data_IF_691679019456
#
_entry.id   IF_691679019456
#
_cell.length_a   1.000
_cell.length_b   1.000
_cell.length_c   1.000
_cell.angle_alpha   90.00
_cell.angle_beta   90.00
_cell.angle_gamma   90.00
#
_symmetry.space_group_name_H-M   'P 1'
#
loop_
_entity.id
_entity.type
_entity.pdbx_description
1 polymer ?
#
# COMPACT_ATOMS: atom_id res chain seq x y z
N UNK A 1 3.37 -11.79 19.44
CA UNK A 1 3.33 -10.58 19.99
C UNK A 1 3.89 -9.68 18.75
N UNK A 2 3.10 -8.23 19.30
CA UNK A 2 3.24 -7.34 18.31
C UNK A 2 4.94 -7.00 18.22
N UNK A 3 5.12 -6.71 19.29
CA UNK A 3 7.12 -6.23 19.72
C UNK A 3 7.77 -7.25 19.01
N UNK A 4 7.28 -8.15 18.65
CA UNK A 4 8.37 -9.43 18.08
C UNK A 4 8.15 -8.75 16.28
N UNK A 5 7.32 -8.83 15.82
CA UNK A 5 6.68 -8.34 14.53
C UNK A 5 7.47 -7.29 14.43
N UNK A 6 7.23 -5.85 14.69
CA UNK A 6 8.02 -4.59 14.89
C UNK A 6 9.82 -5.06 15.03
N UNK A 7 10.50 -6.00 15.54
CA UNK A 7 11.66 -5.84 15.54
C UNK A 7 11.98 -6.74 14.03
N UNK A 8 11.08 -7.20 13.49
CA UNK A 8 11.00 -8.14 12.24
C UNK A 8 11.21 -6.56 11.36
N UNK A 9 10.00 -6.04 11.14
CA UNK A 9 10.13 -5.07 10.38
C UNK A 9 11.43 -4.04 10.40
N UNK A 10 11.90 -4.05 11.61
CA UNK A 10 13.23 -3.32 11.53
C UNK A 10 14.38 -4.21 10.81
N UNK A 11 14.35 -5.43 10.84
CA UNK A 11 15.68 -6.77 9.92
C UNK A 11 14.59 -6.32 8.56
N UNK A 12 13.45 -6.17 8.31
CA UNK A 12 13.33 -6.01 6.78
C UNK A 12 13.98 -4.35 5.96
N UNK A 13 14.04 -3.60 6.64
CA UNK A 13 14.98 -2.38 5.97
C UNK A 13 16.00 -2.69 5.97
N UNK A 14 16.68 -3.39 6.38
CA UNK A 14 18.19 -4.16 6.12
C UNK A 14 18.56 -5.23 5.00
N UNK A 15 16.98 -5.18 4.87
CA UNK A 15 17.39 -6.48 3.44
C UNK A 15 16.76 -5.34 1.94
N UNK A 16 15.95 -4.38 2.61
CA UNK A 16 15.73 -3.27 1.52
C UNK A 16 16.79 -2.48 1.45
N UNK A 17 17.57 -1.73 2.06
CA UNK A 17 18.76 -1.82 1.98
C UNK A 17 20.13 -2.46 1.31
N UNK A 18 19.94 -3.40 0.83
CA UNK A 18 20.64 -4.54 0.29
C UNK A 18 20.06 -4.66 -1.33
N UNK A 19 18.90 -4.40 -1.36
CA UNK A 19 18.15 -4.77 -2.43
C UNK A 19 18.57 -3.17 -3.27
N UNK A 20 18.52 -2.16 -2.47
CA UNK A 20 18.69 -1.08 -3.07
C UNK A 20 19.61 -0.55 -3.92
N UNK A 21 21.21 -1.20 -3.47
CA UNK A 21 22.54 -1.63 -3.93
C UNK A 21 22.69 -2.02 -5.00
N UNK A 22 21.53 -2.88 -5.58
CA UNK A 22 21.44 -3.61 -6.80
C UNK A 22 21.12 -2.75 -8.34
N UNK A 23 20.32 -1.63 -8.16
CA UNK A 23 19.82 -0.71 -8.97
C UNK A 23 18.34 -0.76 -9.18
N UNK A 24 17.98 0.41 -10.24
CA UNK A 24 16.72 1.13 -9.87
C UNK A 24 15.63 -0.11 -10.59
N UNK A 25 16.43 -0.78 -12.27
CA UNK A 25 15.34 -2.04 -12.46
C UNK A 25 15.26 -3.15 -11.97
N UNK A 26 15.91 -3.70 -11.07
CA UNK A 26 15.74 -4.89 -9.52
C UNK A 26 14.47 -4.17 -9.00
N UNK A 27 14.97 -3.21 -8.59
CA UNK A 27 13.67 -2.46 -7.84
C UNK A 27 12.23 -2.31 -8.38
N UNK A 28 12.56 -2.39 -9.64
CA UNK A 28 10.88 -1.51 -10.19
C UNK A 28 10.48 -3.28 -10.24
N UNK A 29 11.13 -4.06 -10.44
CA UNK A 29 10.62 -5.90 -10.67
C UNK A 29 10.22 -6.03 -9.19
N UNK A 30 11.01 -5.56 -7.67
CA UNK A 30 10.28 -6.24 -7.13
C UNK A 30 8.86 -5.11 -6.51
N UNK A 31 9.09 -4.22 -7.15
CA UNK A 31 7.75 -3.09 -7.11
C UNK A 31 6.52 -3.99 -7.54
N UNK A 32 6.58 -4.59 -9.03
CA UNK A 32 5.89 -5.53 -9.84
C UNK A 32 5.04 -6.65 -9.51
N UNK A 33 6.12 -7.55 -8.33
CA UNK A 33 6.01 -8.59 -7.80
C UNK A 33 4.95 -8.40 -6.45
N UNK A 34 5.43 -7.35 -5.90
CA UNK A 34 4.93 -6.73 -4.58
C UNK A 34 3.24 -6.24 -4.89
N UNK A 35 3.28 -5.73 -5.63
CA UNK A 35 1.89 -5.06 -6.29
C UNK A 35 1.04 -6.36 -7.15
N UNK A 36 1.87 -7.30 -7.95
CA UNK A 36 1.18 -8.53 -8.37
C UNK A 36 0.35 -9.33 -7.20
N UNK A 37 1.26 -9.65 -6.45
CA UNK A 37 1.12 -10.50 -4.93
C UNK A 37 0.02 -9.52 -4.44
N UNK A 38 -0.15 -8.29 -4.19
CA UNK A 38 -1.70 -7.63 -3.78
C UNK A 38 -2.62 -8.23 -4.39
N UNK A 39 -2.44 -7.93 -6.07
CA UNK A 39 -3.40 -7.74 -7.05
C UNK A 39 -3.85 -9.19 -6.93
N UNK A 40 -3.03 -10.18 -7.11
CA UNK A 40 -3.71 -11.38 -6.97
C UNK A 40 -4.21 -12.06 -5.20
N UNK A 41 -4.04 -11.90 -4.30
CA UNK A 41 -4.78 -11.91 -3.45
C UNK A 41 -5.74 -11.73 -3.06
N UNK A 42 -6.07 -10.37 -3.28
CA UNK A 42 -6.94 -9.07 -3.35
C UNK A 42 -7.90 -9.81 -4.37
N UNK A 43 -7.99 -10.15 -5.25
CA UNK A 43 -8.61 -10.68 -6.67
C UNK A 43 -9.26 -11.92 -5.57
N UNK A 44 -8.15 -13.21 -5.74
CA UNK A 44 -8.67 -14.20 -5.28
C UNK A 44 -9.83 -13.62 -3.81
N UNK A 45 -9.78 -13.39 -3.28
CA UNK A 45 -10.66 -12.72 -1.76
C UNK A 45 -11.66 -12.44 -2.55
N UNK A 46 -12.09 -11.46 -3.74
CA UNK A 46 -13.17 -10.99 -4.48
C UNK A 46 -13.80 -12.22 -4.70
N UNK A 47 -13.61 -13.05 -5.79
CA UNK A 47 -13.65 -13.98 -6.17
C UNK A 47 -14.35 -15.13 -5.46
N UNK A 48 -13.65 -15.46 -4.11
CA UNK A 48 -14.27 -16.20 -3.03
C UNK A 48 -16.00 -15.42 -2.41
N UNK A 49 -15.83 -14.03 -2.09
CA UNK A 49 -16.85 -13.49 -1.23
C UNK A 49 -17.83 -13.46 -2.74
N UNK A 50 -17.59 -13.65 -4.09
CA UNK A 50 -18.82 -13.30 -5.33
C UNK A 50 -19.93 -12.43 -5.06
N UNK A 51 -19.33 -11.06 -5.16
CA UNK A 51 -20.02 -9.57 -4.85
C UNK A 51 -21.21 -9.71 -6.04
N UNK A 52 -22.58 -8.81 -5.31
CA UNK A 52 -23.08 -8.38 -6.65
C UNK A 52 -22.34 -7.74 -7.62
N UNK A 53 -22.48 -8.07 -8.83
CA UNK A 53 -21.58 -7.13 -10.06
C UNK A 53 -22.57 -6.04 -10.40
N UNK A 54 -24.16 -5.89 -9.85
CA UNK A 54 -24.95 -4.61 -10.31
C UNK A 54 -24.20 -3.85 -9.47
N UNK A 55 -24.63 -4.41 -8.24
CA UNK A 55 -24.54 -3.22 -7.21
C UNK A 55 -23.08 -2.34 -7.00
N UNK A 56 -22.42 -3.17 -7.31
CA UNK A 56 -20.68 -2.49 -7.76
C UNK A 56 -20.89 -1.60 -8.99
N UNK A 57 -21.16 -1.96 -9.92
CA UNK A 57 -21.47 -1.13 -11.27
C UNK A 57 -22.63 0.21 -10.88
N UNK A 58 -22.88 0.10 -9.87
CA UNK A 58 -24.24 1.08 -9.45
C UNK A 58 -22.75 1.94 -8.33
N UNK A 59 -22.61 1.52 -7.94
CA UNK A 59 -21.46 2.18 -6.78
C UNK A 59 -19.98 2.59 -7.59
N UNK A 60 -19.88 1.80 -8.44
CA UNK A 60 -18.48 2.75 -9.35
C UNK A 60 -19.30 4.02 -10.09
N UNK A 61 -20.49 4.17 -10.70
CA UNK A 61 -21.24 5.15 -11.33
C UNK A 61 -21.88 6.28 -11.12
N UNK A 62 -22.46 5.88 -9.35
CA UNK A 62 -23.48 6.62 -8.93
C UNK A 62 -22.38 7.22 -7.54
N UNK A 63 -21.81 8.22 -7.72
CA UNK A 63 -21.28 8.52 -6.30
C UNK A 63 -22.72 9.37 -4.75
N UNK A 64 -22.25 8.56 -3.81
CA UNK A 64 -23.74 8.73 -2.48
C UNK A 64 -22.83 9.46 -1.60
N UNK A 65 -22.57 10.20 -0.89
CA UNK A 65 -21.95 10.99 -0.13
C UNK A 65 -22.86 11.07 1.03
N UNK A 66 -23.21 10.70 2.12
CA UNK A 66 -23.77 11.23 3.49
C UNK A 66 -22.36 12.49 4.43
N UNK A 67 -22.77 13.15 5.25
CA UNK A 67 -21.95 14.06 6.21
C UNK A 67 -21.28 13.39 7.03
N UNK A 68 -21.56 12.34 7.37
CA UNK A 68 -20.84 11.22 8.01
C UNK A 68 -19.75 10.46 7.27
N UNK A 69 -19.90 10.04 5.87
CA UNK A 69 -19.49 9.37 5.40
C UNK A 69 -17.83 10.28 4.86
N UNK A 70 -18.54 11.47 4.40
CA UNK A 70 -17.29 12.61 4.28
C UNK A 70 -15.67 12.39 4.43
N UNK A 71 -15.34 11.80 5.77
CA UNK A 71 -14.40 11.89 6.64
C UNK A 71 -13.95 10.53 6.48
N UNK A 72 -14.20 9.87 5.92
CA UNK A 72 -13.96 8.08 5.37
C UNK A 72 -13.46 8.31 4.19
N UNK A 73 -14.34 9.29 3.01
CA UNK A 73 -14.24 9.38 1.86
C UNK A 73 -13.36 10.15 1.71
N UNK A 74 -12.06 11.41 2.55
CA UNK A 74 -11.10 11.73 2.19
C UNK A 74 -10.07 11.39 2.63
N UNK A 75 -10.38 10.60 3.49
CA UNK A 75 -9.32 9.59 4.10
C UNK A 75 -8.62 8.62 3.02
N UNK A 76 -10.10 7.84 1.88
CA UNK A 76 -9.43 7.19 1.25
C UNK A 76 -8.73 8.14 -0.22
N UNK A 77 -9.52 9.18 -0.35
CA UNK A 77 -8.60 9.93 -0.96
C UNK A 77 -7.28 10.32 -0.69
N UNK A 78 -6.85 10.52 0.47
CA UNK A 78 -5.55 11.07 0.91
C UNK A 78 -4.60 9.75 0.73
N UNK A 79 -5.10 8.83 0.60
CA UNK A 79 -4.18 7.30 0.73
C UNK A 79 -4.38 6.84 -0.93
N UNK A 80 -4.87 7.57 -1.47
CA UNK A 80 -4.92 7.27 -3.02
C UNK A 80 -3.79 8.34 -3.58
N UNK A 81 -4.06 9.54 -3.05
CA UNK A 81 -3.30 10.91 -3.74
C UNK A 81 -2.44 10.83 -2.67
N UNK A 82 -1.04 10.13 -3.02
CA UNK A 82 0.22 10.01 -1.82
C UNK A 82 0.93 11.12 -2.58
N UNK A 83 1.19 12.78 -1.66
CA UNK A 83 2.14 13.31 -2.11
C UNK A 83 3.55 12.76 -2.54
N UNK A 84 4.14 11.95 -1.81
CA UNK A 84 5.19 11.15 -2.27
C UNK A 84 5.74 10.32 -3.32
N UNK A 85 4.38 10.16 -4.11
CA UNK A 85 4.44 9.20 -5.24
C UNK A 85 4.62 10.33 -6.52
N UNK A 86 3.98 11.83 -6.33
CA UNK A 86 4.57 12.89 -6.90
C UNK A 86 5.70 13.02 -7.31
N UNK A 87 6.42 13.08 -6.04
CA UNK A 87 7.58 13.69 -6.31
C UNK A 87 8.98 12.03 -6.89
N UNK A 88 8.56 10.99 -6.68
CA UNK A 88 9.01 9.77 -6.56
C UNK A 88 8.99 9.44 -8.29
N UNK A 89 7.78 9.65 -8.55
CA UNK A 89 7.44 9.37 -10.43
C UNK A 89 8.26 10.29 -11.27
N UNK A 90 8.04 11.90 -10.69
CA UNK A 90 8.44 12.75 -11.08
C UNK A 90 10.36 12.54 -11.19
N UNK A 91 10.92 11.81 -10.17
CA UNK A 91 12.17 11.69 -10.43
C UNK A 91 12.54 10.55 -11.62
N UNK A 92 11.92 9.56 -11.31
CA UNK A 92 11.98 8.25 -12.03
C UNK A 92 11.69 8.46 -13.67
N UNK A 93 11.25 9.32 -14.17
CA UNK A 93 10.76 9.86 -15.33
C UNK A 93 11.65 10.82 -15.69
N UNK A 94 12.82 10.94 -14.43
CA UNK A 94 14.08 11.84 -15.33
C UNK A 94 15.60 10.82 -15.24
N UNK A 95 15.17 10.04 -14.62
CA UNK A 95 16.28 8.68 -14.35
C UNK A 95 16.75 7.89 -15.80
N UNK A 96 15.39 8.10 -16.64
CA UNK A 96 15.80 6.94 -18.04
C UNK A 96 16.99 8.78 -19.16
N UNK A 97 17.02 8.31 -20.00
CA UNK A 97 17.74 8.71 -21.06
C UNK A 97 17.03 9.14 -21.89
N UNK A 98 16.25 10.02 -21.71
CA UNK A 98 15.66 10.75 -23.06
C UNK A 98 16.66 12.44 -23.70
N UNK A 99 16.76 11.54 -24.88
CA UNK A 99 17.16 12.93 -25.70
C UNK A 99 16.03 14.50 -25.79
N UNK A 100 16.30 15.07 -25.34
CA UNK A 100 15.53 16.27 -25.13
C UNK A 100 15.53 16.77 -26.91
N UNK A 101 16.69 16.77 -27.24
CA UNK A 101 16.79 17.56 -28.46
C UNK A 101 15.82 17.22 -29.75
N UNK A 102 14.94 16.21 -29.58
CA UNK A 102 14.30 15.43 -30.12
C UNK A 102 13.02 15.58 -29.85
N UNK A 103 11.92 16.32 -30.42
CA UNK A 103 10.89 16.25 -30.07
C UNK A 103 9.74 15.02 -30.49
N UNK A 104 10.12 14.30 -31.39
CA UNK A 104 9.62 13.08 -31.42
C UNK A 104 9.85 12.21 -30.19
N UNK A 105 10.88 12.05 -29.91
CA UNK A 105 11.41 10.92 -29.08
C UNK A 105 11.07 11.38 -27.28
N UNK A 106 10.62 12.68 -27.08
CA UNK A 106 10.22 13.22 -25.95
C UNK A 106 8.60 12.89 -26.01
N UNK A 107 8.17 13.01 -26.91
CA UNK A 107 6.58 12.09 -27.30
C UNK A 107 6.35 10.87 -27.17
N UNK A 108 6.90 10.48 -27.87
CA UNK A 108 7.37 8.86 -27.33
C UNK A 108 7.73 8.48 -26.11
N UNK A 109 8.47 8.81 -25.90
CA UNK A 109 8.38 8.53 -24.08
C UNK A 109 7.41 9.16 -23.22
N UNK A 110 6.79 10.51 -23.31
CA UNK A 110 5.65 10.28 -22.75
C UNK A 110 4.61 9.55 -22.65
N UNK A 111 4.42 9.17 -24.02
CA UNK A 111 3.20 8.46 -24.24
C UNK A 111 3.54 6.89 -24.03
N UNK A 112 4.80 6.33 -23.36
CA UNK A 112 5.01 5.15 -23.07
C UNK A 112 4.74 5.49 -21.26
N UNK A 113 5.08 6.80 -20.87
CA UNK A 113 5.35 6.99 -19.63
C UNK A 113 3.54 7.15 -18.94
N UNK A 114 3.07 7.97 -19.91
CA UNK A 114 1.25 7.99 -19.43
C UNK A 114 0.64 6.10 -19.45
N UNK A 115 0.66 5.59 -20.51
CA UNK A 115 0.31 4.49 -20.38
C UNK A 115 0.88 3.48 -18.73
N UNK A 116 2.15 3.51 -18.99
CA UNK A 116 2.61 2.70 -17.91
C UNK A 116 2.34 3.20 -16.12
N UNK A 117 1.91 4.47 -15.99
CA UNK A 117 0.93 5.12 -14.76
C UNK A 117 0.26 5.04 -14.75
N UNK A 118 -1.12 4.97 -16.31
CA UNK A 118 -2.25 4.71 -16.18
C UNK A 118 -2.90 3.09 -15.90
N UNK A 119 -2.19 2.21 -16.44
CA UNK A 119 -2.09 0.89 -15.89
C UNK A 119 -1.78 0.88 -14.35
N UNK A 120 -0.55 0.99 -14.30
CA UNK A 120 -0.20 1.49 -12.23
C UNK A 120 -1.28 2.10 -11.83
N UNK A 121 -1.95 2.87 -11.77
CA UNK A 121 -3.20 3.37 -11.15
C UNK A 121 -4.59 2.95 -11.70
N UNK A 122 -4.71 2.22 -12.91
CA UNK A 122 -5.78 1.33 -13.10
C UNK A 122 -5.84 0.08 -11.74
N UNK A 123 -4.45 -0.45 -11.97
CA UNK A 123 -4.51 -1.99 -11.31
C UNK A 123 -4.71 -1.54 -9.42
N UNK A 124 -3.90 -0.52 -9.00
CA UNK A 124 -4.40 0.21 -7.85
C UNK A 124 -5.81 0.28 -7.40
N UNK A 125 -6.46 1.05 -8.40
CA UNK A 125 -8.26 1.18 -7.95
C UNK A 125 -8.53 0.13 -8.53
N UNK A 126 -8.46 -1.22 -9.16
CA UNK A 126 -8.63 -2.47 -8.71
C UNK A 126 -8.22 -3.43 -7.48
N UNK A 127 -7.48 -2.95 -7.05
CA UNK A 127 -7.24 -3.44 -5.74
C UNK A 127 -7.77 -3.27 -4.73
N UNK A 128 -7.82 -1.34 -4.61
CA UNK A 128 -8.69 -0.73 -3.56
C UNK A 128 -10.42 -1.41 -3.72
N UNK A 129 -10.84 -1.44 -4.97
CA UNK A 129 -11.99 -1.73 -5.04
C UNK A 129 -11.99 -3.05 -4.50
N UNK A 130 -11.49 -4.05 -4.48
CA UNK A 130 -11.47 -5.65 -4.16
C UNK A 130 -11.95 -5.91 -2.39
N UNK A 131 -10.90 -4.75 -1.95
CA UNK A 131 -10.80 -4.87 -0.36
C UNK A 131 -12.22 -4.28 -0.17
N UNK A 132 -12.30 -2.79 -0.98
CA UNK A 132 -13.42 -2.56 0.12
C UNK A 132 -14.79 -2.90 -0.35
N UNK A 133 -14.68 -3.98 -1.58
CA UNK A 133 -16.14 -4.72 -1.39
C UNK A 133 -15.88 -5.90 -0.70
N UNK A 134 -14.74 -6.59 -0.70
CA UNK A 134 -14.58 -8.09 0.07
C UNK A 134 -15.71 -7.49 1.93
N UNK A 135 -14.84 -6.95 2.53
CA UNK A 135 -15.22 -6.34 3.64
C UNK A 135 -16.71 -5.45 4.00
N UNK A 136 -17.35 -4.75 2.40
CA UNK A 136 -18.70 -3.95 2.55
C UNK A 136 -19.45 -5.35 2.46
N UNK A 137 -19.42 -6.24 1.75
CA UNK A 137 -20.02 -7.50 1.51
C UNK A 137 -20.25 -8.31 2.88
N UNK A 138 -18.82 -8.25 3.12
CA UNK A 138 -18.39 -9.33 4.64
C UNK A 138 -19.55 -8.50 5.74
N UNK A 139 -19.37 -7.39 5.91
CA UNK A 139 -19.56 -7.00 7.20
C UNK A 139 -20.25 -5.39 7.48
N UNK A 140 -20.92 -4.72 6.31
CA UNK A 140 -21.69 -3.76 5.76
C UNK A 140 -22.94 -4.22 6.71
N UNK A 141 -24.04 -3.24 7.55
CA UNK A 141 -24.81 -3.08 8.47
C UNK A 141 -24.75 -4.13 9.33
N UNK A 142 -23.40 -4.31 9.69
CA UNK A 142 -23.32 -5.81 10.86
C UNK A 142 -22.90 -4.74 11.93
N UNK A 143 -23.03 -5.15 13.50
CA UNK A 143 -22.26 -4.66 14.57
C UNK A 143 -21.02 -5.01 14.78
N UNK A 144 -20.85 -5.77 14.16
CA UNK A 144 -19.17 -6.30 13.75
C UNK A 144 -18.16 -5.44 12.93
N UNK A 145 -19.13 -4.15 12.46
CA UNK A 145 -18.57 -3.77 11.50
C UNK A 145 -17.87 -2.04 11.96
N UNK A 146 -18.04 -2.18 13.47
CA UNK A 146 -17.00 -0.61 14.31
C UNK A 146 -16.18 -1.16 14.68
N UNK A 147 -16.04 -2.92 15.07
CA UNK A 147 -15.04 -3.54 16.02
C UNK A 147 -14.10 -4.46 14.71
N UNK A 148 -13.83 -4.13 13.52
CA UNK A 148 -12.50 -4.33 12.79
C UNK A 148 -11.83 -3.62 12.34
N UNK A 149 -10.95 -4.30 12.67
CA UNK A 149 -9.23 -3.56 12.41
C UNK A 149 -8.40 -4.88 11.92
N UNK A 150 -7.15 -4.06 11.97
CA UNK A 150 -6.14 -4.81 11.01
C UNK A 150 -5.62 -5.95 11.76
N UNK A 151 -6.32 -6.21 13.13
CA UNK A 151 -5.80 -7.62 13.95
C UNK A 151 -6.92 -8.57 13.66
N UNK A 152 -8.26 -8.38 13.98
CA UNK A 152 -8.93 -9.33 13.67
C UNK A 152 -9.13 -9.40 12.13
N UNK A 153 -9.58 -8.44 11.39
CA UNK A 153 -9.44 -8.63 9.73
C UNK A 153 -9.48 -10.06 9.33
N UNK A 154 -8.33 -10.41 9.49
CA UNK A 154 -7.90 -11.70 8.85
C UNK A 154 -8.63 -13.23 9.42
N UNK A 155 -8.79 -12.61 10.70
CA UNK A 155 -9.71 -14.05 11.43
C UNK A 155 -11.42 -13.74 10.97
N UNK A 156 -12.06 -12.74 11.03
CA UNK A 156 -13.20 -12.27 10.69
C UNK A 156 -13.46 -12.69 8.91
N UNK A 157 -11.95 -12.64 8.68
CA UNK A 157 -12.48 -13.25 6.96
C UNK A 157 -12.17 -14.48 6.73
N UNK A 158 -11.67 -15.28 7.31
CA UNK A 158 -11.51 -16.95 7.62
C UNK A 158 -12.82 -17.18 8.51
N UNK A 159 -13.55 -16.90 9.00
CA UNK A 159 -14.70 -17.27 9.41
C UNK A 159 -15.93 -17.23 8.69
N UNK A 160 -15.90 -15.69 7.97
CA UNK A 160 -17.00 -15.61 7.07
C UNK A 160 -17.08 -16.17 5.75
N UNK A 161 -15.40 -16.96 4.99
CA UNK A 161 -15.21 -16.62 3.60
C UNK A 161 -14.37 -18.51 3.58
N UNK A 162 -14.07 -18.56 4.85
CA UNK A 162 -13.10 -19.91 4.72
C UNK A 162 -13.73 -20.96 4.56
N UNK A 163 -13.37 -22.03 4.23
CA UNK A 163 -13.88 -23.56 3.40
C UNK A 163 -13.07 -23.93 2.31
N UNK A 164 -12.49 -23.04 1.65
CA UNK A 164 -11.83 -22.77 0.56
C UNK A 164 -10.51 -23.54 0.80
N UNK A 165 -9.75 -24.20 -0.36
CA UNK A 165 -7.99 -25.15 -0.57
C UNK A 165 -7.50 -24.29 -0.14
N UNK A 166 -7.00 -23.01 0.58
CA UNK A 166 -6.10 -22.15 1.20
C UNK A 166 -6.82 -20.79 2.17
N UNK A 167 -6.60 -20.99 3.12
CA UNK A 167 -6.92 -20.20 4.12
C UNK A 167 -7.33 -18.50 3.91
N UNK A 168 -8.01 -18.39 3.96
CA UNK A 168 -8.15 -16.84 3.47
C UNK A 168 -7.89 -15.66 4.53
N UNK A 169 -7.44 -16.01 5.83
CA UNK A 169 -6.06 -15.77 6.50
C UNK A 169 -4.87 -15.35 6.09
N UNK A 170 -4.21 -16.56 5.79
CA UNK A 170 -2.78 -16.39 4.76
C UNK A 170 -2.83 -15.33 4.12
N UNK A 171 -3.92 -15.50 2.90
CA UNK A 171 -4.17 -14.95 1.70
C UNK A 171 -4.37 -13.27 2.20
N UNK A 172 -4.79 -12.85 3.40
CA UNK A 172 -4.89 -11.64 3.59
C UNK A 172 -3.41 -11.36 4.60
N UNK A 173 -2.61 -12.42 5.13
CA UNK A 173 -1.59 -11.69 5.71
C UNK A 173 -0.17 -11.59 4.89
N UNK A 174 -0.37 -12.11 3.28
CA UNK A 174 0.72 -12.61 2.66
C UNK A 174 0.21 -11.31 1.78
N UNK A 175 -1.03 -10.81 1.48
CA UNK A 175 -1.25 -9.73 1.22
C UNK A 175 -0.86 -8.03 1.51
N UNK A 176 -0.77 -8.28 2.87
CA UNK A 176 -1.09 -7.14 4.45
C UNK A 176 0.84 -7.13 4.00
N UNK A 177 1.27 -7.63 4.15
CA UNK A 177 3.10 -7.81 4.28
C UNK A 177 3.29 -7.61 2.71
N UNK A 178 2.79 -7.84 1.95
CA UNK A 178 3.35 -7.26 0.50
C UNK A 178 3.17 -5.66 0.54
N UNK A 179 1.99 -4.93 1.09
CA UNK A 179 1.58 -3.74 1.23
C UNK A 179 2.78 -3.27 2.29
N UNK A 180 2.94 -3.64 3.10
CA UNK A 180 3.78 -2.96 4.09
C UNK A 180 5.35 -2.86 2.93
N UNK A 181 6.02 -3.88 2.78
CA UNK A 181 6.68 -3.75 2.06
C UNK A 181 6.99 -2.56 0.96
N UNK A 182 6.13 -3.01 0.09
CA UNK A 182 6.00 -1.65 -1.14
C UNK A 182 6.15 -0.55 -0.45
N UNK A 183 5.35 0.40 0.76
CA UNK A 183 5.05 1.30 1.18
C UNK A 183 6.51 1.46 1.71
N UNK A 184 6.81 0.66 2.34
CA UNK A 184 8.37 0.93 2.80
C UNK A 184 9.42 1.56 1.66
N UNK A 185 9.41 1.05 0.81
CA UNK A 185 10.51 1.13 -0.54
C UNK A 185 10.48 2.18 -1.21
N UNK A 186 9.06 2.20 -1.21
CA UNK A 186 8.69 3.40 -2.01
C UNK A 186 8.82 4.89 -1.18
N UNK A 187 8.49 4.85 -0.10
CA UNK A 187 8.94 6.01 1.04
C UNK A 187 10.25 6.55 1.27
N UNK A 188 11.10 5.53 1.15
CA UNK A 188 12.32 5.71 1.11
C UNK A 188 13.44 6.35 -0.13
N UNK A 189 12.56 5.74 -0.98
CA UNK A 189 12.90 6.29 -1.97
C UNK A 189 12.89 7.79 -2.64
N UNK A 190 11.59 8.02 -1.93
CA UNK A 190 10.72 9.65 -2.32
C UNK A 190 11.53 10.39 -1.59
N UNK A 191 11.96 9.95 -0.09
CA UNK A 191 12.88 10.58 0.42
C UNK A 191 14.35 11.43 0.22
N UNK A 192 14.49 10.13 -0.93
CA UNK A 192 15.94 10.69 -1.53
C UNK A 192 16.06 11.59 -2.35
N UNK A 193 15.16 11.58 -3.18
CA UNK A 193 15.02 12.33 -4.02
C UNK A 193 14.25 13.66 -3.70
N UNK A 194 13.42 14.11 -2.69
CA UNK A 194 12.68 14.88 -2.32
C UNK A 194 14.45 15.34 -1.17
N UNK A 195 15.32 14.93 -0.47
CA UNK A 195 16.45 15.39 0.34
C UNK A 195 17.28 15.93 -0.31
N UNK A 196 17.92 15.15 -1.62
CA UNK A 196 18.53 15.31 -2.75
C UNK A 196 18.40 16.33 -3.66
N UNK A 197 17.17 16.42 -3.92
CA UNK A 197 16.54 17.54 -4.91
C UNK A 197 16.41 19.32 -4.35
N UNK A 198 15.41 18.84 -3.50
CA UNK A 198 14.95 20.33 -2.65
C UNK A 198 16.07 20.59 -1.58
N UNK A 199 16.30 19.73 -0.71
CA UNK A 199 17.35 20.16 0.44
C UNK A 199 18.62 20.27 0.37
N UNK A 200 18.94 19.98 -0.75
CA UNK A 200 20.51 19.25 -1.44
C UNK A 200 21.19 18.67 -0.35
N UNK A 201 20.85 17.71 0.73
CA UNK A 201 21.43 17.08 1.85
C UNK A 201 21.51 15.91 1.54
N UNK A 202 22.96 15.50 0.81
CA UNK A 202 23.65 14.15 0.63
C UNK A 202 23.59 13.13 1.76
N UNK A 203 23.04 12.33 2.37
CA UNK A 203 22.73 11.45 3.11
C UNK A 203 23.65 10.30 2.61
N UNK A 204 23.94 9.40 3.16
CA UNK A 204 24.20 7.89 2.78
C UNK A 204 22.78 7.16 2.90
N UNK A 205 22.47 6.02 1.92
CA UNK A 205 21.59 5.47 1.83
C UNK A 205 20.83 5.06 3.03
N UNK A 206 21.82 3.80 3.32
CA UNK A 206 21.47 3.16 4.82
C UNK A 206 21.09 4.04 5.75
N UNK A 207 21.40 5.50 6.36
CA UNK A 207 21.77 6.10 7.43
C UNK A 207 20.18 6.60 7.34
N UNK A 208 19.85 7.17 5.87
CA UNK A 208 18.65 7.70 5.53
C UNK A 208 17.24 6.94 5.64
N UNK A 209 17.48 5.18 5.56
CA UNK A 209 16.49 4.37 6.01
C UNK A 209 16.16 4.06 7.07
N UNK A 210 17.76 3.91 8.26
CA UNK A 210 17.50 3.88 9.51
C UNK A 210 16.80 4.97 10.28
N UNK A 211 17.27 6.11 10.07
CA UNK A 211 16.06 7.48 10.66
C UNK A 211 15.12 7.24 10.37
N UNK A 212 14.51 7.41 9.29
CA UNK A 212 13.45 7.34 8.74
C UNK A 212 12.09 6.14 9.26
N UNK A 213 13.23 4.55 9.54
CA UNK A 213 12.58 3.74 9.81
C UNK A 213 12.43 3.72 11.92
N UNK A 214 13.73 4.35 12.51
CA UNK A 214 13.42 4.49 13.56
C UNK A 214 12.51 6.01 14.32
N UNK A 215 12.49 6.78 13.27
CA UNK A 215 11.36 7.75 13.51
C UNK A 215 9.84 7.24 13.51
N UNK A 216 9.43 5.91 12.71
CA UNK A 216 8.46 5.20 12.94
C UNK A 216 8.21 3.77 13.43
N UNK A 217 9.31 3.33 14.15
CA UNK A 217 9.21 2.43 14.56
C UNK A 217 9.24 2.77 16.38
N UNK A 218 10.11 3.71 16.84
CA UNK A 218 9.69 3.80 18.04
C UNK A 218 8.49 4.40 18.72
N UNK A 219 7.91 5.21 18.09
CA UNK A 219 6.11 5.78 18.20
C UNK A 219 5.71 4.58 18.46
N UNK A 220 5.47 3.70 17.53
CA UNK A 220 4.91 2.70 16.98
C UNK A 220 5.25 1.35 18.63
N UNK A 221 6.74 1.21 18.78
CA UNK A 221 6.57 0.37 19.81
C UNK A 221 6.60 1.07 21.34
N UNK A 222 6.51 2.75 21.14
CA UNK A 222 5.94 3.19 22.89
C UNK A 222 4.44 2.78 22.67
N UNK A 223 4.03 3.29 21.96
CA UNK A 223 2.11 2.57 21.55
C UNK A 223 2.32 1.43 22.04
N UNK A 224 2.99 0.33 21.13
CA UNK A 224 2.58 -1.39 21.47
C UNK A 224 2.97 -1.67 22.83
N UNK A 225 3.91 -1.14 23.66
CA UNK A 225 4.18 -0.99 25.10
C UNK A 225 2.90 -0.69 26.19
N UNK A 226 2.62 0.42 25.83
CA UNK A 226 1.88 1.40 26.66
C UNK A 226 0.17 0.27 26.59
N UNK A 227 -0.34 -0.11 25.31
CA UNK A 227 -1.11 -0.87 24.72
C UNK A 227 -1.19 -2.46 24.90
N UNK A 228 -0.29 -2.56 25.40
CA UNK A 228 0.02 -4.24 25.28
C UNK A 228 -0.99 -4.79 26.78
N UNK A 229 -1.40 -4.08 27.20
CA UNK A 229 -2.65 -4.20 28.20
C UNK A 229 -4.10 -5.20 28.11
N UNK A 230 -4.57 -4.29 26.84
CA UNK A 230 -5.36 -4.22 26.14
C UNK A 230 -5.52 -4.27 24.23
N UNK A 231 -5.14 -5.34 23.84
CA UNK A 231 -6.01 -5.51 22.65
C UNK A 231 -6.94 -5.36 21.79
N UNK A 232 -8.23 -4.88 22.67
CA UNK A 232 -9.19 -4.32 21.89
C UNK A 232 -9.07 -2.72 22.11
N UNK A 233 -7.92 -1.80 22.45
CA UNK A 233 -8.24 -0.26 22.67
C UNK A 233 -7.23 0.18 21.44
N UNK A 234 -6.57 -0.83 20.39
CA UNK A 234 -5.95 -0.10 19.67
C UNK A 234 -6.85 -0.07 18.46
N UNK A 235 -7.30 -0.79 18.05
CA UNK A 235 -9.08 -0.94 16.85
C UNK A 235 -10.06 0.64 16.98
N UNK A 236 -9.59 1.15 18.31
CA UNK A 236 -10.68 2.00 18.21
C UNK A 236 -10.40 3.52 18.38
N UNK A 237 -9.06 3.76 17.76
CA UNK A 237 -8.73 5.15 17.64
C UNK A 237 -8.51 5.57 16.16
#
# INVERSE_FOLDING_TARGET
PLWAGVIITALDSFVFLFLENYGIRKLEAVFAVLIGTMAVAFAWMFGQAKPSGSELLVGILVPKLSSRTIQKAVGVVGCIIMPHNVFLHSALVQSREVNKRQKYRVQEAINYYTIESTIALIVSFMINLFVTTVFAKGFYNTDLADSIGLVNAGQYLQDKYGGGLFPILYIWGIGLLAAGQSSTITGTYAGQFIMGGFLNFKMKKWLRALITRSCAIIPTIIVALVFDSSEATLDVL
#
